data_IF_926789396212
#
_entry.id   IF_926789396212
#
_cell.length_a   1.000
_cell.length_b   1.000
_cell.length_c   1.000
_cell.angle_alpha   90.00
_cell.angle_beta   90.00
_cell.angle_gamma   90.00
#
_symmetry.space_group_name_H-M   'P 1'
#
loop_
_entity.id
_entity.type
_entity.pdbx_description
1 polymer ?
#
# COMPACT_ATOMS: atom_id res chain seq x y z
N UNK A 1 33.65 -4.91 0.96
CA UNK A 1 32.02 -5.40 1.49
C UNK A 1 31.75 -6.63 0.59
N UNK A 2 31.75 -7.70 0.79
CA UNK A 2 31.06 -8.55 -0.31
C UNK A 2 29.56 -8.61 -0.61
N UNK A 3 29.73 -8.10 -1.92
CA UNK A 3 27.89 -7.87 -2.30
C UNK A 3 27.24 -8.84 -2.36
N UNK A 4 26.22 -8.89 -1.65
CA UNK A 4 25.37 -9.68 -0.59
C UNK A 4 24.27 -10.18 -2.25
N UNK A 5 24.22 -11.79 -2.65
CA UNK A 5 23.95 -11.68 -3.67
C UNK A 5 22.04 -12.09 -3.09
N UNK A 6 21.26 -11.43 -4.09
CA UNK A 6 19.70 -11.03 -3.42
C UNK A 6 18.88 -12.43 -3.29
N UNK A 7 19.57 -13.15 -4.77
CA UNK A 7 18.55 -14.13 -5.60
C UNK A 7 20.04 -15.25 -5.72
N UNK A 8 20.48 -16.09 -4.60
CA UNK A 8 21.02 -17.35 -5.27
C UNK A 8 21.04 -18.19 -5.83
N UNK A 9 19.33 -18.30 -6.23
CA UNK A 9 19.09 -19.47 -6.74
C UNK A 9 18.77 -19.15 -8.51
N UNK A 10 18.71 -17.94 -8.75
CA UNK A 10 18.46 -17.03 -9.77
C UNK A 10 19.63 -16.77 -10.50
N UNK A 11 19.92 -17.85 -11.62
CA UNK A 11 21.24 -17.67 -12.40
C UNK A 11 21.28 -16.23 -13.63
N UNK A 12 20.80 -15.26 -13.87
CA UNK A 12 20.47 -14.30 -14.47
C UNK A 12 19.49 -12.93 -14.12
N UNK A 13 19.00 -12.11 -15.06
CA UNK A 13 17.99 -11.47 -14.66
C UNK A 13 16.48 -12.04 -14.54
N UNK A 14 16.07 -11.00 -13.48
CA UNK A 14 14.52 -11.55 -12.95
C UNK A 14 14.17 -10.98 -14.32
N UNK A 15 12.96 -11.37 -15.53
CA UNK A 15 12.36 -11.05 -16.33
C UNK A 15 10.94 -11.60 -16.76
N UNK A 16 9.80 -10.77 -16.41
CA UNK A 16 8.87 -10.57 -16.50
C UNK A 16 7.87 -9.47 -16.46
N UNK A 17 6.78 -9.55 -15.77
CA UNK A 17 5.42 -9.11 -15.92
C UNK A 17 4.61 -9.19 -14.87
N UNK A 18 3.42 -8.13 -15.14
CA UNK A 18 2.07 -8.76 -13.43
C UNK A 18 1.61 -9.10 -14.27
N UNK A 19 1.19 -10.46 -13.62
CA UNK A 19 -0.02 -11.42 -13.71
C UNK A 19 -0.75 -11.59 -13.11
N UNK A 20 -2.41 -11.43 -13.67
CA UNK A 20 -3.47 -11.62 -12.69
C UNK A 20 -4.09 -12.60 -13.05
N UNK A 21 -3.81 -13.82 -12.44
CA UNK A 21 -4.47 -14.99 -12.84
C UNK A 21 -5.97 -15.25 -12.58
N UNK A 22 -5.94 -14.61 -11.14
CA UNK A 22 -7.29 -14.26 -10.11
C UNK A 22 -8.67 -13.50 -11.02
N UNK A 23 -8.37 -13.27 -12.48
CA UNK A 23 -9.67 -13.07 -13.45
C UNK A 23 -9.98 -14.01 -14.19
N UNK A 24 -9.05 -15.35 -14.25
CA UNK A 24 -9.98 -16.35 -14.95
C UNK A 24 -9.76 -17.72 -14.26
N UNK A 25 -10.04 -17.30 -12.95
CA UNK A 25 -9.50 -18.76 -12.47
C UNK A 25 -10.93 -20.28 -12.34
N UNK A 26 -11.70 -20.42 -13.21
CA UNK A 26 -12.94 -20.98 -13.88
C UNK A 26 -12.33 -21.45 -15.13
N UNK A 27 -11.07 -20.35 -15.87
CA UNK A 27 -10.80 -20.87 -17.01
C UNK A 27 -8.91 -21.33 -16.87
N UNK A 28 -9.00 -22.76 -17.13
CA UNK A 28 -7.73 -23.27 -16.76
C UNK A 28 -7.19 -23.42 -17.77
N UNK A 29 -7.63 -23.36 -18.94
CA UNK A 29 -7.62 -23.52 -20.18
C UNK A 29 -6.43 -21.99 -20.83
N UNK A 30 -6.90 -20.94 -20.20
CA UNK A 30 -5.95 -19.81 -20.22
C UNK A 30 -4.97 -19.82 -19.46
N UNK A 31 -4.97 -20.67 -18.24
CA UNK A 31 -3.79 -20.60 -17.21
C UNK A 31 -1.95 -21.93 -18.27
N UNK A 32 -2.81 -22.43 -18.82
CA UNK A 32 -2.30 -23.21 -19.81
C UNK A 32 -1.41 -22.57 -20.44
N UNK A 33 -2.29 -21.80 -21.19
CA UNK A 33 -2.00 -21.11 -22.68
C UNK A 33 -1.08 -19.96 -22.20
N UNK A 34 -0.85 -18.98 -20.89
CA UNK A 34 -0.30 -17.87 -19.85
C UNK A 34 1.11 -18.17 -19.60
N UNK A 35 1.15 -19.83 -19.48
CA UNK A 35 2.35 -20.38 -19.23
C UNK A 35 3.18 -20.78 -20.71
N UNK A 36 2.39 -21.49 -21.98
CA UNK A 36 3.03 -21.73 -22.88
C UNK A 36 3.62 -20.05 -23.34
N UNK A 37 3.03 -18.98 -23.46
CA UNK A 37 3.35 -17.34 -24.03
C UNK A 37 4.65 -17.07 -23.18
N UNK A 38 4.68 -17.55 -21.63
CA UNK A 38 5.34 -17.20 -20.73
C UNK A 38 6.47 -17.88 -21.18
N UNK A 39 6.97 -18.76 -21.59
CA UNK A 39 8.04 -19.77 -21.92
C UNK A 39 8.68 -19.45 -23.29
N UNK A 40 7.43 -19.07 -24.18
CA UNK A 40 7.84 -18.41 -25.76
C UNK A 40 8.47 -17.52 -25.59
N UNK A 41 8.10 -16.08 -24.42
CA UNK A 41 8.55 -15.04 -23.97
C UNK A 41 10.29 -14.98 -23.07
N UNK A 42 10.65 -16.17 -22.90
CA UNK A 42 11.66 -16.52 -21.73
C UNK A 42 11.56 -15.85 -20.58
N UNK A 43 10.42 -15.74 -19.93
CA UNK A 43 10.42 -15.10 -18.65
C UNK A 43 10.75 -15.88 -17.95
N UNK A 44 11.18 -15.53 -16.74
CA UNK A 44 11.75 -16.19 -15.58
C UNK A 44 10.97 -15.49 -14.30
N UNK A 45 10.31 -14.66 -14.43
CA UNK A 45 9.46 -14.25 -13.21
C UNK A 45 7.94 -13.59 -13.35
N UNK A 46 7.10 -14.26 -12.25
CA UNK A 46 6.09 -13.49 -12.48
C UNK A 46 5.46 -12.23 -11.21
N UNK A 47 4.94 -10.88 -11.81
CA UNK A 47 4.60 -10.41 -10.24
C UNK A 47 2.80 -10.63 -10.13
N UNK A 48 2.17 -11.45 -8.94
CA UNK A 48 1.00 -11.81 -8.83
C UNK A 48 0.50 -11.32 -7.58
N UNK A 49 -0.70 -11.68 -7.70
CA UNK A 49 -1.74 -11.44 -6.46
C UNK A 49 -1.63 -9.57 -6.16
N UNK A 50 -1.59 -8.92 -6.85
CA UNK A 50 -1.47 -7.17 -6.84
C UNK A 50 -2.87 -6.34 -6.35
N UNK A 51 -3.93 -7.17 -7.14
CA UNK A 51 -5.24 -6.41 -6.77
C UNK A 51 -5.90 -7.55 -6.05
N UNK A 52 -5.75 -8.69 -6.02
CA UNK A 52 -6.93 -9.95 -6.05
C UNK A 52 -7.37 -10.30 -4.48
N UNK A 53 -7.20 -9.33 -3.76
CA UNK A 53 -7.94 -9.43 -2.50
C UNK A 53 -9.20 -10.18 -2.15
N UNK A 54 -10.24 -9.39 -3.08
CA UNK A 54 -12.06 -10.17 -3.28
C UNK A 54 -11.25 -11.72 -3.83
N UNK A 55 -10.50 -12.16 -4.57
CA UNK A 55 -10.06 -13.40 -4.57
C UNK A 55 -9.59 -14.07 -3.39
N UNK A 56 -8.91 -13.43 -2.62
CA UNK A 56 -8.37 -14.48 -1.40
C UNK A 56 -9.14 -14.44 -0.61
N UNK A 57 -10.44 -13.22 -0.08
CA UNK A 57 -11.47 -13.17 0.81
C UNK A 57 -12.30 -12.33 0.57
N UNK A 58 -13.48 -13.37 -0.42
CA UNK A 58 -14.67 -12.95 -0.99
C UNK A 58 -15.56 -12.09 -0.04
N UNK A 59 -15.57 -13.21 1.42
CA UNK A 59 -16.89 -12.50 2.27
C UNK A 59 -15.42 -12.48 3.33
N UNK A 60 -16.09 -11.26 4.55
CA UNK A 60 -14.63 -11.23 5.79
C UNK A 60 -14.72 -12.61 6.21
N UNK A 61 -13.45 -13.19 6.42
CA UNK A 61 -13.17 -14.56 7.10
C UNK A 61 -13.42 -15.25 6.44
N UNK A 62 -13.84 -15.39 4.71
CA UNK A 62 -13.87 -16.73 3.99
C UNK A 62 -12.61 -16.47 3.35
N UNK A 63 -11.54 -17.41 3.30
CA UNK A 63 -10.22 -17.40 2.68
C UNK A 63 -10.40 -18.54 1.62
N UNK A 64 -9.60 -18.08 0.49
CA UNK A 64 -9.97 -18.98 -0.74
C UNK A 64 -8.68 -18.76 -1.35
N UNK A 65 -7.25 -19.62 -1.04
CA UNK A 65 -5.89 -19.48 -1.05
C UNK A 65 -5.71 -20.83 -2.20
N UNK A 66 -6.00 -21.67 -2.34
CA UNK A 66 -5.61 -23.10 -3.17
C UNK A 66 -5.10 -22.54 -4.42
N UNK A 67 -6.27 -21.62 -5.00
CA UNK A 67 -5.62 -21.15 -6.50
C UNK A 67 -4.10 -20.42 -6.48
N UNK A 68 -4.25 -19.73 -5.39
CA UNK A 68 -2.58 -19.08 -5.09
C UNK A 68 -1.37 -20.16 -5.26
N UNK A 69 -1.74 -21.01 -4.69
CA UNK A 69 -0.77 -22.18 -4.29
C UNK A 69 -0.77 -22.59 -6.25
N UNK A 70 -1.91 -23.28 -6.23
CA UNK A 70 -1.78 -24.12 -7.47
C UNK A 70 -0.79 -23.45 -8.59
N UNK A 71 -1.24 -22.07 -8.87
CA UNK A 71 -0.23 -20.88 -9.81
C UNK A 71 0.63 -21.04 -9.62
N UNK A 72 0.93 -21.02 -8.07
CA UNK A 72 2.99 -20.90 -8.05
C UNK A 72 3.01 -22.07 -8.18
N UNK A 73 3.14 -22.92 -7.99
CA UNK A 73 3.36 -24.72 -8.30
C UNK A 73 4.10 -24.49 -9.63
N UNK A 74 2.43 -24.20 -10.56
CA UNK A 74 2.58 -24.28 -11.91
C UNK A 74 3.72 -23.31 -12.73
N UNK A 75 3.75 -22.32 -12.10
CA UNK A 75 5.12 -21.44 -12.71
C UNK A 75 6.54 -22.03 -12.37
N UNK A 76 6.31 -22.25 -10.91
CA UNK A 76 7.72 -22.84 -10.81
C UNK A 76 8.13 -24.24 -10.96
N UNK A 77 7.41 -24.82 -11.68
CA UNK A 77 7.39 -26.12 -12.45
C UNK A 77 8.02 -25.96 -13.73
N UNK A 78 7.43 -24.88 -14.26
CA UNK A 78 7.98 -24.10 -15.97
C UNK A 78 8.78 -23.38 -15.82
N UNK A 79 10.01 -23.15 -14.69
CA UNK A 79 11.13 -22.82 -14.36
C UNK A 79 11.33 -20.58 -13.84
N UNK A 80 9.54 -20.61 -13.48
CA UNK A 80 8.94 -19.01 -13.74
C UNK A 80 8.91 -18.75 -12.30
N UNK A 81 9.72 -17.98 -11.81
CA UNK A 81 9.47 -17.18 -10.22
C UNK A 81 8.10 -16.88 -10.02
N UNK A 82 7.78 -16.48 -8.76
CA UNK A 82 6.91 -15.33 -8.14
C UNK A 82 7.83 -14.10 -7.48
N UNK A 83 7.14 -12.98 -7.78
CA UNK A 83 7.03 -12.22 -7.21
C UNK A 83 5.58 -11.55 -6.99
N UNK A 84 5.29 -11.79 -4.97
CA UNK A 84 4.62 -12.07 -4.74
C UNK A 84 3.58 -10.65 -4.46
N UNK A 85 2.71 -10.21 -4.04
CA UNK A 85 2.30 -8.90 -4.21
C UNK A 85 1.38 -9.01 -2.69
N UNK A 86 1.38 -8.05 -1.78
CA UNK A 86 0.50 -7.98 -0.77
C UNK A 86 -1.01 -6.77 -1.62
N UNK A 87 -1.87 -7.76 -1.20
CA UNK A 87 -3.63 -6.97 -2.55
C UNK A 87 -3.80 -5.83 -2.12
N UNK A 88 -3.64 -5.12 -1.32
CA UNK A 88 -3.73 -3.74 -0.64
C UNK A 88 -4.17 -2.59 -1.46
N UNK A 89 -3.38 -2.66 -2.37
CA UNK A 89 -3.95 -1.60 -3.54
C UNK A 89 -4.94 -1.81 -4.04
N UNK A 90 -6.24 -2.71 -3.79
CA UNK A 90 -7.58 -2.71 -3.82
C UNK A 90 -8.30 -3.11 -2.74
N UNK A 91 -9.55 -2.76 -2.47
CA UNK A 91 -9.74 -3.60 -1.36
C UNK A 91 -11.44 -3.83 -2.18
N UNK A 92 -11.39 -5.21 -1.09
CA UNK A 92 -13.54 -6.35 -1.71
C UNK A 92 -14.48 -5.35 -0.99
N UNK A 93 -15.89 -4.93 -1.84
CA UNK A 93 -16.85 -4.37 -1.83
C UNK A 93 -17.34 -4.46 -0.18
N UNK A 94 -16.98 -5.92 0.40
CA UNK A 94 -17.78 -5.96 1.70
C UNK A 94 -16.56 -5.42 3.47
N UNK A 95 -15.53 -5.14 2.21
CA UNK A 95 -14.84 -4.00 3.58
C UNK A 95 -15.21 -2.56 3.47
N UNK A 96 -15.68 -2.30 2.42
CA UNK A 96 -15.98 -0.67 1.94
C UNK A 96 -17.61 -0.35 2.54
N UNK A 97 -18.34 -1.66 2.51
CA UNK A 97 -19.69 -1.59 2.84
C UNK A 97 -19.76 -1.62 4.63
N UNK A 98 -18.46 -2.48 5.33
CA UNK A 98 -18.45 -2.99 6.68
C UNK A 98 -18.14 -1.44 7.19
N UNK A 99 -16.69 -0.94 6.71
CA UNK A 99 -16.17 -0.37 7.35
C UNK A 99 -15.66 1.37 6.30
N UNK A 100 -16.84 1.54 6.44
CA UNK A 100 -16.70 2.98 5.43
C UNK A 100 -16.09 4.17 5.88
N UNK A 101 -15.03 3.96 7.52
CA UNK A 101 -13.69 4.88 7.42
C UNK A 101 -12.49 4.24 6.95
N UNK A 102 -12.16 3.41 6.13
CA UNK A 102 -11.66 2.79 5.28
C UNK A 102 -11.49 3.72 3.58
N UNK A 103 -12.64 4.17 3.77
CA UNK A 103 -12.73 4.91 2.41
C UNK A 103 -11.83 6.35 2.84
N UNK A 104 -11.10 6.68 1.85
CA UNK A 104 -10.45 7.49 1.45
C UNK A 104 -11.76 8.95 0.94
N UNK A 105 -11.37 10.32 1.90
CA UNK A 105 -12.04 11.57 2.05
C UNK A 105 -11.15 12.71 0.73
N UNK A 106 -11.97 13.18 0.09
CA UNK A 106 -10.91 14.36 -0.82
C UNK A 106 -10.99 15.46 -0.41
N UNK A 107 -9.98 16.63 -0.93
CA UNK A 107 -10.19 17.66 -0.26
C UNK A 107 -11.81 18.44 -0.46
N UNK A 108 -12.56 18.20 -0.91
CA UNK A 108 -13.84 18.65 -0.71
C UNK A 108 -14.42 18.29 0.60
N UNK A 109 -14.39 17.93 1.08
CA UNK A 109 -15.08 16.40 2.19
C UNK A 109 -16.06 15.63 1.84
N UNK A 110 -15.73 15.32 0.29
CA UNK A 110 -16.28 13.76 -0.18
C UNK A 110 -15.66 12.30 0.17
N UNK A 111 -16.36 11.83 0.98
CA UNK A 111 -15.71 10.10 1.04
C UNK A 111 -15.81 9.45 -0.44
N UNK A 112 -15.01 8.88 -0.72
CA UNK A 112 -15.00 7.99 -1.90
C UNK A 112 -16.28 6.84 -2.02
N UNK A 113 -16.69 6.26 -2.91
CA UNK A 113 -17.43 5.49 -3.04
C UNK A 113 -16.63 3.99 -3.68
N UNK A 114 -17.06 2.72 -3.33
CA UNK A 114 -16.60 1.41 -3.27
C UNK A 114 -16.02 1.79 -5.02
N UNK A 115 -14.75 1.01 -5.26
CA UNK A 115 -14.45 1.16 -6.70
C UNK A 115 -13.16 1.62 -7.10
N UNK A 116 -12.52 1.21 -8.30
CA UNK A 116 -11.26 1.92 -8.27
C UNK A 116 -10.04 1.30 -7.57
N UNK A 117 -8.84 1.55 -7.07
CA UNK A 117 -7.59 1.37 -6.90
C UNK A 117 -7.12 2.78 -6.06
N UNK A 118 -6.40 1.76 -4.94
CA UNK A 118 -5.67 3.44 -4.24
C UNK A 118 -7.10 4.44 -3.30
N UNK A 119 -7.71 4.34 -3.44
CA UNK A 119 -9.16 5.26 -2.86
C UNK A 119 -9.25 4.57 -0.96
N UNK A 120 -8.47 4.13 -0.31
CA UNK A 120 -8.53 3.96 0.90
C UNK A 120 -7.62 4.91 1.72
N UNK A 121 -7.91 4.63 3.03
CA UNK A 121 -7.44 5.93 4.08
C UNK A 121 -6.15 4.54 4.61
N UNK A 122 -4.82 5.50 4.42
CA UNK A 122 -3.72 4.68 5.21
C UNK A 122 -3.50 5.00 6.50
N UNK A 123 -4.57 5.77 6.79
CA UNK A 123 -4.68 5.88 8.75
C UNK A 123 -5.99 5.06 9.28
N UNK A 124 -6.73 4.69 8.85
CA UNK A 124 -8.06 3.83 8.83
C UNK A 124 -7.14 2.65 10.06
N UNK A 125 -7.27 2.61 11.14
CA UNK A 125 -6.96 1.21 12.05
C UNK A 125 -7.48 -0.08 11.68
N UNK A 126 -8.83 0.25 11.16
CA UNK A 126 -9.56 -0.73 10.11
C UNK A 126 -8.89 -1.70 9.27
N UNK A 127 -8.38 -0.95 7.94
CA UNK A 127 -7.81 -1.13 7.25
C UNK A 127 -6.49 -1.62 7.65
N UNK A 128 -5.66 -0.99 7.94
CA UNK A 128 -4.58 -1.98 8.85
C UNK A 128 -4.79 -3.19 9.24
N UNK A 129 -5.98 -3.55 10.18
CA UNK A 129 -6.36 -4.35 10.86
C UNK A 129 -6.18 -5.84 9.67
N UNK A 130 -7.36 -4.99 8.47
CA UNK A 130 -7.81 -6.33 7.45
C UNK A 130 -6.73 -6.82 6.78
N UNK A 131 -5.43 -5.88 6.58
CA UNK A 131 -4.51 -5.74 5.50
C UNK A 131 -3.29 -6.65 6.05
N UNK A 132 -3.53 -6.60 7.24
CA UNK A 132 -2.27 -7.54 8.04
C UNK A 132 -2.86 -8.92 8.62
N UNK A 133 -3.97 -9.27 8.23
CA UNK A 133 -4.94 -10.23 8.39
C UNK A 133 -4.59 -11.26 6.84
N UNK A 134 -4.88 -10.06 6.00
CA UNK A 134 -4.63 -10.89 4.52
C UNK A 134 -3.04 -11.16 4.36
N UNK A 135 -2.51 -9.75 5.05
CA UNK A 135 -0.65 -10.58 4.34
C UNK A 135 -0.72 -11.80 5.31
N UNK A 136 -0.59 -12.04 6.38
CA UNK A 136 -0.67 -13.38 7.04
C UNK A 136 -0.89 -14.49 6.79
N UNK A 137 -2.51 -14.62 5.93
CA UNK A 137 -3.34 -15.61 4.98
C UNK A 137 -2.41 -15.98 4.12
N UNK A 138 -2.22 -14.89 3.66
CA UNK A 138 -0.79 -15.00 2.21
C UNK A 138 0.38 -16.08 2.83
N UNK A 139 0.60 -15.13 3.90
CA UNK A 139 2.06 -16.47 4.24
C UNK A 139 2.01 -17.37 5.12
N UNK A 140 0.87 -18.13 5.05
CA UNK A 140 0.40 -19.25 6.03
C UNK A 140 0.41 -20.09 4.88
N UNK A 141 0.18 -19.86 3.76
CA UNK A 141 -0.45 -20.85 2.59
C UNK A 141 1.08 -20.64 1.86
N UNK A 142 2.28 -19.78 1.51
CA UNK A 142 2.53 -19.58 0.45
C UNK A 142 4.21 -19.34 0.81
N UNK A 143 4.51 -18.80 1.90
CA UNK A 143 5.54 -17.81 2.40
C UNK A 143 7.00 -18.63 2.80
N UNK A 144 6.45 -20.42 2.31
CA UNK A 144 7.64 -21.29 2.66
C UNK A 144 7.94 -21.84 0.90
N UNK A 145 7.19 -21.24 -0.20
CA UNK A 145 6.94 -21.81 -1.52
C UNK A 145 8.23 -21.41 -2.19
N UNK A 146 9.09 -22.18 -2.53
CA UNK A 146 10.26 -22.22 -3.22
C UNK A 146 10.62 -21.49 -4.40
N UNK A 147 9.09 -21.01 -5.22
CA UNK A 147 9.06 -20.17 -6.14
C UNK A 147 8.62 -19.10 -5.36
N UNK A 148 8.52 -18.91 -4.38
CA UNK A 148 8.51 -17.13 -4.40
C UNK A 148 10.27 -16.26 -3.83
N UNK A 149 10.52 -15.67 -4.67
CA UNK A 149 11.20 -14.75 -4.72
C UNK A 149 11.77 -13.56 -3.68
N UNK A 150 10.64 -12.49 -4.15
CA UNK A 150 10.60 -11.16 -3.46
C UNK A 150 8.94 -11.20 -3.38
N UNK A 151 8.59 -10.15 -2.14
CA UNK A 151 7.13 -10.04 -1.80
C UNK A 151 7.11 -8.36 -2.20
N UNK A 152 5.97 -8.07 -3.21
CA UNK A 152 5.73 -6.61 -3.46
C UNK A 152 5.00 -6.23 -2.57
N UNK A 153 5.18 -5.10 -1.88
CA UNK A 153 4.32 -4.69 -1.21
C UNK A 153 2.97 -3.31 -1.91
N UNK A 154 2.12 -4.02 -2.02
CA UNK A 154 0.84 -2.94 -2.74
C UNK A 154 1.42 -2.80 -3.89
N UNK A 155 0.83 -1.59 -4.42
CA UNK A 155 1.34 -0.56 -5.47
C UNK A 155 1.29 0.32 -5.61
N UNK A 156 2.04 1.41 -5.90
CA UNK A 156 1.94 2.77 -7.04
C UNK A 156 1.22 3.54 -5.50
N UNK A 157 2.07 3.11 -3.84
CA UNK A 157 1.01 3.69 -3.21
C UNK A 157 1.55 5.71 -3.29
N UNK A 158 0.53 6.36 -3.06
CA UNK A 158 0.07 7.76 -2.78
C UNK A 158 -1.41 7.67 -2.74
N UNK A 159 -1.95 9.35 -2.66
CA UNK A 159 -3.19 10.06 -2.29
C UNK A 159 -3.17 10.68 -0.89
N UNK A 160 -3.74 11.61 -1.06
CA UNK A 160 -3.97 12.13 0.32
C UNK A 160 -5.30 11.98 0.84
N UNK A 161 -5.93 12.27 1.88
CA UNK A 161 -6.82 11.60 2.38
C UNK A 161 -7.49 12.47 3.72
N UNK A 162 -8.66 13.59 3.06
CA UNK A 162 -9.22 14.24 4.27
C UNK A 162 -9.80 13.81 5.11
N UNK A 163 -10.28 12.78 5.84
CA UNK A 163 -10.92 12.27 6.47
C UNK A 163 -10.94 12.71 8.21
N UNK A 164 -11.41 12.34 9.13
CA UNK A 164 -11.08 12.66 10.81
C UNK A 164 -10.36 12.02 11.09
N UNK A 165 -9.82 10.54 10.89
CA UNK A 165 -8.74 10.36 11.49
C UNK A 165 -7.26 10.28 10.96
N UNK A 166 -7.49 10.97 9.19
CA UNK A 166 -6.28 11.76 8.94
C UNK A 166 -5.84 12.89 9.68
N UNK A 167 -6.74 14.09 9.83
CA UNK A 167 -6.62 15.37 10.57
C UNK A 167 -6.50 14.67 11.74
N UNK A 168 -6.78 14.06 12.73
CA UNK A 168 -5.99 14.25 14.12
C UNK A 168 -4.55 13.32 13.86
N UNK A 169 -4.18 12.52 12.97
CA UNK A 169 -3.04 12.00 12.77
C UNK A 169 -1.67 13.25 12.15
N UNK A 170 -2.14 14.36 11.82
CA UNK A 170 -2.03 15.09 10.99
C UNK A 170 -1.38 16.11 12.18
N UNK A 171 -2.72 16.40 13.21
CA UNK A 171 -2.37 17.17 14.38
C UNK A 171 -1.65 17.06 15.30
N UNK A 172 -1.30 15.02 14.90
CA UNK A 172 -0.30 14.68 16.09
C UNK A 172 0.77 15.03 16.06
N UNK A 173 0.83 14.54 14.44
CA UNK A 173 2.28 15.00 13.34
C UNK A 173 3.16 16.15 13.75
N UNK A 174 2.31 17.15 13.60
CA UNK A 174 2.45 18.67 13.80
C UNK A 174 3.39 18.60 15.35
N UNK A 175 2.00 18.46 16.24
CA UNK A 175 2.41 18.60 17.59
C UNK A 175 3.76 18.05 17.88
N UNK A 176 3.96 16.60 17.58
CA UNK A 176 5.68 16.12 17.99
C UNK A 176 6.77 16.58 17.18
N UNK A 177 6.47 17.16 15.94
CA UNK A 177 7.41 17.82 15.10
C UNK A 177 7.68 19.28 15.37
N UNK A 178 6.51 20.06 16.72
CA UNK A 178 7.11 21.45 17.06
C UNK A 178 7.17 21.31 18.50
N UNK A 179 7.47 19.89 19.01
CA UNK A 179 7.91 19.35 20.88
C UNK A 179 6.52 20.27 21.45
N UNK A 180 5.50 19.93 21.01
CA UNK A 180 3.86 20.42 21.95
C UNK A 180 3.74 21.37 21.88
N UNK A 181 4.44 22.97 21.38
CA UNK A 181 4.95 24.35 21.83
C UNK A 181 3.99 24.84 20.32
N UNK A 182 2.59 24.98 20.81
CA UNK A 182 1.76 26.04 19.28
C UNK A 182 2.31 26.94 19.25
N UNK A 183 3.35 27.41 20.16
CA UNK A 183 4.00 28.87 20.22
C UNK A 183 5.01 28.86 18.85
N UNK A 184 5.75 27.56 18.93
CA UNK A 184 6.74 27.19 17.75
C UNK A 184 6.31 27.24 16.68
N UNK A 185 5.22 26.70 16.31
CA UNK A 185 4.65 26.50 14.65
C UNK A 185 3.68 28.01 14.35
N UNK A 186 3.05 28.48 15.44
CA UNK A 186 2.62 30.07 15.09
C UNK A 186 3.35 30.52 14.62
N UNK A 187 4.51 30.66 15.02
CA UNK A 187 5.83 31.32 14.94
C UNK A 187 6.84 30.95 13.18
N UNK A 188 6.93 30.04 13.65
CA UNK A 188 7.14 29.46 12.17
C UNK A 188 6.34 29.43 11.08
N UNK A 189 5.37 29.29 11.08
CA UNK A 189 3.65 29.54 9.82
C UNK A 189 3.42 30.80 9.88
N UNK A 190 4.13 31.85 10.88
CA UNK A 190 3.33 33.25 10.56
C UNK A 190 2.04 33.53 10.27
N UNK A 191 1.41 33.20 11.62
CA UNK A 191 -0.31 33.00 12.06
C UNK A 191 -0.75 34.45 12.73
N UNK A 192 -0.26 35.01 12.80
CA UNK A 192 -0.72 36.30 12.87
C UNK A 192 -1.51 37.59 12.64
N UNK A 193 -1.39 36.71 11.29
CA UNK A 193 -2.27 37.90 10.26
C UNK A 193 -3.72 36.92 9.48
N UNK A 194 -4.81 37.95 9.43
CA UNK A 194 -6.06 37.10 9.37
C UNK A 194 -6.59 36.43 10.46
N UNK A 195 -6.42 36.48 11.78
CA UNK A 195 -6.85 35.57 13.18
C UNK A 195 -6.34 33.89 12.73
N UNK A 196 -5.13 33.96 12.49
CA UNK A 196 -4.81 32.46 11.81
C UNK A 196 -3.87 32.12 13.18
N UNK A 197 -3.83 32.84 14.13
CA UNK A 197 -3.25 32.30 15.18
C UNK A 197 -3.63 30.67 15.85
N UNK A 198 -3.34 29.91 16.16
CA UNK A 198 -3.82 28.52 16.87
C UNK A 198 -3.60 28.76 18.60
N UNK A 199 -4.23 28.55 19.18
CA UNK A 199 -4.24 28.43 20.65
C UNK A 199 -3.58 26.47 21.06
N UNK A 200 -4.18 25.79 20.60
CA UNK A 200 -4.20 24.16 20.18
C UNK A 200 -4.08 23.68 19.04
N UNK A 201 -3.05 22.04 18.81
CA UNK A 201 -2.98 21.28 18.17
C UNK A 201 -4.32 20.90 17.14
N UNK A 202 -5.52 20.57 18.21
CA UNK A 202 -6.82 20.53 17.34
C UNK A 202 -7.54 21.61 16.51
N UNK A 203 -7.01 22.70 17.19
CA UNK A 203 -7.55 23.24 16.05
C UNK A 203 -7.23 23.51 14.66
N UNK A 204 -6.00 22.73 14.17
CA UNK A 204 -5.47 22.79 13.09
C UNK A 204 -6.78 22.07 12.04
N UNK A 205 -6.99 22.48 11.07
CA UNK A 205 -7.37 21.75 10.13
C UNK A 205 -6.31 21.35 8.44
N UNK A 206 -6.71 20.13 7.83
CA UNK A 206 -6.15 19.93 6.49
C UNK A 206 -6.46 21.07 5.88
N UNK A 207 -5.47 20.97 4.37
CA UNK A 207 -5.98 22.21 3.70
C UNK A 207 -6.99 22.08 2.84
N UNK A 208 -8.56 21.82 3.34
CA UNK A 208 -9.50 21.69 2.59
C UNK A 208 -9.79 22.38 1.17
N UNK A 209 -10.46 22.30 0.21
CA UNK A 209 -10.33 22.95 -0.82
C UNK A 209 -11.36 24.09 -0.46
N UNK A 210 -11.96 24.02 0.06
CA UNK A 210 -12.81 25.59 0.81
C UNK A 210 -12.06 26.09 1.90
N UNK A 211 -11.07 25.53 2.43
CA UNK A 211 -10.16 26.21 3.58
C UNK A 211 -9.40 26.52 3.46
N UNK A 212 -8.20 26.75 4.46
CA UNK A 212 -6.89 27.39 4.32
C UNK A 212 -5.97 27.33 3.11
N UNK A 213 -5.90 28.24 2.20
CA UNK A 213 -4.81 28.20 1.64
C UNK A 213 -3.91 28.62 1.32
N UNK A 214 -3.70 29.97 2.14
CA UNK A 214 -2.63 30.97 2.40
C UNK A 214 -1.81 30.75 3.42
N UNK A 215 -1.85 30.01 4.33
CA UNK A 215 -0.44 29.54 5.10
C UNK A 215 0.43 28.46 4.44
N UNK A 216 1.61 28.99 3.77
CA UNK A 216 2.01 27.78 3.12
C UNK A 216 2.87 27.07 4.06
N UNK A 217 3.13 27.29 5.61
CA UNK A 217 3.70 26.28 6.33
C UNK A 217 2.80 25.06 6.55
N UNK A 218 1.36 25.53 6.69
CA UNK A 218 0.33 24.55 6.07
C UNK A 218 0.29 23.61 5.59
N UNK A 219 0.68 24.12 4.19
CA UNK A 219 0.51 23.09 2.89
C UNK A 219 2.02 22.44 2.89
N UNK A 220 2.53 22.90 3.51
CA UNK A 220 4.01 22.28 2.69
C UNK A 220 4.06 21.07 4.11
N UNK A 221 3.26 21.53 5.04
CA UNK A 221 3.34 19.70 6.51
C UNK A 221 2.51 19.00 5.95
N UNK A 222 1.69 19.48 5.36
CA UNK A 222 0.33 18.57 4.48
C UNK A 222 1.10 17.75 3.94
N UNK A 223 1.93 17.79 3.04
CA UNK A 223 2.71 17.39 1.61
C UNK A 223 3.71 16.16 2.21
N UNK A 224 4.27 16.68 3.48
CA UNK A 224 5.33 15.63 4.41
C UNK A 224 4.55 14.72 5.18
N UNK A 225 3.48 15.11 6.01
CA UNK A 225 2.76 14.29 6.85
C UNK A 225 2.26 13.38 5.78
N UNK A 226 1.73 13.69 4.50
CA UNK A 226 0.99 12.63 3.44
C UNK A 226 1.97 11.46 3.19
N UNK A 227 3.53 11.92 2.75
CA UNK A 227 4.53 11.26 2.36
C UNK A 227 5.06 10.38 3.75
N UNK A 228 4.71 11.14 5.01
CA UNK A 228 5.55 10.46 6.33
C UNK A 228 4.15 9.27 6.31
N UNK A 229 2.82 9.85 6.23
CA UNK A 229 1.86 8.34 6.47
C UNK A 229 1.88 7.48 6.20
N UNK A 230 2.20 7.95 4.36
CA UNK A 230 2.31 6.70 2.97
C UNK A 230 3.48 5.83 3.60
N UNK A 231 4.71 6.40 4.11
CA UNK A 231 6.04 5.33 4.77
C UNK A 231 5.45 5.00 5.79
N UNK A 232 4.92 5.32 6.46
CA UNK A 232 4.47 4.86 7.96
C UNK A 232 3.43 3.29 7.63
N UNK A 233 2.47 3.73 6.49
CA UNK A 233 1.66 2.55 6.20
C UNK A 233 2.76 1.27 5.64
N UNK A 234 3.53 1.76 4.74
CA UNK A 234 4.59 0.42 3.97
C UNK A 234 5.26 0.14 4.93
N UNK A 235 6.10 0.71 5.92
CA UNK A 235 6.27 0.02 7.03
C UNK A 235 5.62 -1.37 7.60
N UNK A 236 4.31 -0.72 7.83
CA UNK A 236 3.76 -1.59 8.97
C UNK A 236 3.34 -3.11 7.91
N UNK A 237 3.16 -2.69 6.39
CA UNK A 237 3.31 -4.48 5.66
C UNK A 237 4.38 -5.38 5.79
N UNK A 238 5.49 -4.05 5.45
CA UNK A 238 7.10 -4.73 5.40
C UNK A 238 7.69 -5.63 6.91
N UNK A 239 6.72 -5.03 8.37
CA UNK A 239 6.93 -5.54 9.35
C UNK A 239 6.62 -6.97 9.73
N UNK A 240 5.70 -7.22 8.75
CA UNK A 240 4.41 -8.69 8.82
C UNK A 240 5.23 -9.43 8.31
N UNK A 241 5.65 -8.96 6.94
CA UNK A 241 6.56 -9.52 5.82
C UNK A 241 7.78 -10.20 6.84
N UNK A 242 8.32 -9.04 6.92
CA UNK A 242 10.01 -9.45 7.51
C UNK A 242 10.17 -10.66 9.14
N UNK A 243 8.95 -10.18 9.72
CA UNK A 243 8.51 -10.85 10.97
C UNK A 243 8.71 -12.31 10.49
N UNK A 244 7.69 -12.74 9.47
CA UNK A 244 7.14 -14.12 9.10
C UNK A 244 8.42 -14.67 8.18
N UNK A 245 8.96 -13.57 6.96
CA UNK A 245 9.59 -14.11 6.23
C UNK A 245 11.18 -13.48 5.96
N UNK A 246 11.86 -12.98 6.68
CA UNK A 246 12.49 -12.46 7.58
C UNK A 246 14.35 -12.29 6.01
N UNK A 247 14.16 -13.32 5.83
CA UNK A 247 15.25 -13.54 4.21
C UNK A 247 14.02 -13.40 2.77
N UNK A 248 13.48 -12.99 2.83
CA UNK A 248 12.91 -12.45 1.77
C UNK A 248 12.67 -11.26 0.84
N UNK A 249 13.05 -10.74 -0.15
CA UNK A 249 13.72 -9.49 -0.09
C UNK A 249 12.07 -8.80 -0.42
N UNK A 250 12.13 -7.23 0.12
CA UNK A 250 10.59 -6.78 -0.31
C UNK A 250 11.03 -5.49 -1.13
N UNK A 251 9.87 -5.04 -2.27
CA UNK A 251 10.34 -3.89 -2.92
C UNK A 251 8.43 -3.73 -3.20
N UNK A 252 8.67 -2.50 -3.87
CA UNK A 252 7.17 -2.02 -4.55
C UNK A 252 7.73 -1.10 -5.54
N UNK A 253 6.54 -0.71 -6.90
CA UNK A 253 7.00 0.33 -7.91
C UNK A 253 6.27 1.86 -7.05
N UNK A 254 6.69 2.28 -7.40
CA UNK A 254 5.81 3.88 -7.50
C UNK A 254 5.61 4.39 -8.51
N UNK A 255 4.77 5.55 -9.10
CA UNK A 255 4.17 6.49 -9.82
C UNK A 255 5.43 7.36 -10.16
N UNK A 256 5.43 7.86 -11.40
CA UNK A 256 6.95 8.34 -11.67
C UNK A 256 7.06 10.12 -11.43
N UNK A 257 5.36 10.26 -11.44
CA UNK A 257 5.19 11.81 -11.29
C UNK A 257 4.00 12.07 -9.89
N UNK A 258 3.91 11.55 -8.95
CA UNK A 258 3.32 11.91 -8.20
C UNK A 258 2.46 12.81 -7.22
N UNK A 259 2.57 13.62 -7.81
CA UNK A 259 2.50 14.96 -6.62
C UNK A 259 1.68 14.78 -5.59
N UNK A 260 2.71 14.76 -4.42
CA UNK A 260 2.39 14.55 -3.01
C UNK A 260 3.20 13.95 -2.03
N UNK A 261 4.50 13.28 -2.95
CA UNK A 261 5.15 12.16 -2.37
C UNK A 261 7.09 12.31 -2.76
N UNK A 262 7.28 12.80 -1.50
CA UNK A 262 8.46 12.81 -1.44
C UNK A 262 9.78 11.58 -1.76
N UNK A 263 9.97 11.17 -2.43
CA UNK A 263 10.46 9.82 -2.97
C UNK A 263 12.19 9.82 -2.24
N UNK A 264 12.64 10.71 -1.66
CA UNK A 264 13.74 11.14 -1.20
C UNK A 264 13.71 10.68 0.43
N UNK A 265 12.58 10.24 1.04
CA UNK A 265 12.40 10.17 2.63
C UNK A 265 12.19 8.28 2.87
#
# INVERSE_FOLDING_TARGET
MSKKILFPQIKGLLHGSDYNPDQWLDRPDILEKDIELMKKAKMTSMSVGIFAWAAYEPSEGEFHMDWLKNIMDKLYENGIYTILATPSGARPAWLDEKYPECMRVNADDHRAHHGFRHNHCMSSPKFREKTGIIINKIIDTVGDHPGLVMWHISNEFGGECFCPLCKKKFQDYLADKFDHDINKLNKAWWTSFWSHTYNDFSQIEPPYANGEFSIMGLNLEWKRFTTWNTTDYMKSEIEILKRRTPNIPVTTNFMQLFPGLDYRV
#
